data_IF_820925181236
#
_entry.id   IF_820925181236
#
_cell.length_a   1.000
_cell.length_b   1.000
_cell.length_c   1.000
_cell.angle_alpha   90.00
_cell.angle_beta   90.00
_cell.angle_gamma   90.00
#
_symmetry.space_group_name_H-M   'P 1'
#
loop_
_entity.id
_entity.type
_entity.pdbx_description
1 polymer ?
#
# COMPACT_ATOMS: atom_id res chain seq x y z
N UNK A 1 1.06 -4.20 8.00
CA UNK A 1 2.52 -4.93 8.38
C UNK A 1 1.91 -5.93 9.07
N UNK A 2 2.38 -7.46 8.41
CA UNK A 2 1.98 -8.72 8.59
C UNK A 2 3.06 -9.13 9.89
N UNK A 3 2.42 -9.42 11.21
CA UNK A 3 2.87 -10.01 11.97
C UNK A 3 2.47 -11.79 13.00
N UNK A 4 3.20 -12.66 13.39
CA UNK A 4 2.78 -13.54 13.82
C UNK A 4 3.00 -13.67 15.22
N UNK A 5 2.77 -13.98 16.37
CA UNK A 5 3.17 -13.86 17.58
C UNK A 5 3.86 -12.71 17.81
N UNK A 6 3.57 -11.29 17.91
CA UNK A 6 5.00 -10.23 17.73
C UNK A 6 5.68 -10.60 16.94
N UNK A 7 6.44 -11.71 16.36
CA UNK A 7 7.69 -11.33 15.33
C UNK A 7 7.32 -10.84 13.89
N UNK A 8 8.08 -10.43 13.12
CA UNK A 8 7.67 -9.79 11.73
C UNK A 8 7.85 -10.48 10.84
N UNK A 9 6.80 -10.86 10.23
CA UNK A 9 6.66 -11.69 8.94
C UNK A 9 7.32 -11.46 7.85
N UNK A 10 8.15 -12.32 7.25
CA UNK A 10 9.01 -12.45 6.04
C UNK A 10 8.19 -11.62 4.73
N UNK A 11 6.92 -12.31 4.72
CA UNK A 11 5.70 -11.87 3.81
C UNK A 11 6.00 -10.24 3.55
N UNK A 12 6.39 -8.88 4.06
CA UNK A 12 6.27 -7.74 4.30
C UNK A 12 7.45 -7.70 3.05
N UNK A 13 8.55 -8.65 3.60
CA UNK A 13 10.18 -8.29 2.82
C UNK A 13 9.62 -8.79 1.20
N UNK A 14 9.05 -9.84 0.95
CA UNK A 14 8.18 -10.37 -0.12
C UNK A 14 7.54 -8.73 -1.00
N UNK A 15 6.77 -8.66 -0.33
CA UNK A 15 5.27 -7.45 -0.95
C UNK A 15 6.17 -6.25 -1.37
N UNK A 16 7.41 -5.53 -0.33
CA UNK A 16 8.11 -4.61 -0.62
C UNK A 16 9.31 -4.64 -1.81
N UNK A 17 9.86 -6.24 -2.32
CA UNK A 17 10.06 -6.34 -2.95
C UNK A 17 9.56 -6.24 -4.38
N UNK A 18 8.31 -7.04 -4.31
CA UNK A 18 7.64 -6.37 -5.53
C UNK A 18 6.96 -5.82 -6.21
N UNK A 19 6.82 -4.84 -4.96
CA UNK A 19 6.28 -3.55 -5.27
C UNK A 19 7.82 -2.59 -5.99
N UNK A 20 8.83 -2.77 -5.31
CA UNK A 20 10.01 -2.16 -6.21
C UNK A 20 10.26 -2.37 -7.34
N UNK A 21 9.78 -3.68 -7.76
CA UNK A 21 10.13 -4.03 -8.84
C UNK A 21 8.92 -3.90 -10.19
N UNK A 22 7.59 -3.47 -9.75
CA UNK A 22 6.58 -2.41 -10.75
C UNK A 22 7.05 -1.56 -10.61
N UNK A 23 7.58 -0.68 -9.55
CA UNK A 23 7.97 0.61 -9.37
C UNK A 23 8.95 1.19 -10.38
N UNK A 24 10.32 -0.19 -10.40
CA UNK A 24 11.31 0.04 -11.52
C UNK A 24 11.30 -0.51 -13.07
N UNK A 25 9.72 -0.34 -13.59
CA UNK A 25 9.74 -0.65 -14.58
C UNK A 25 10.14 0.01 -15.66
N UNK A 26 10.84 0.35 -17.07
CA UNK A 26 11.06 1.48 -17.80
C UNK A 26 9.54 1.77 -17.92
N UNK A 27 9.23 2.83 -18.65
CA UNK A 27 7.99 3.26 -19.20
C UNK A 27 8.27 3.08 -20.90
N UNK A 28 6.98 2.78 -21.69
CA UNK A 28 7.29 1.96 -23.08
C UNK A 28 7.87 3.71 -23.67
N UNK A 29 8.58 3.24 -24.51
CA UNK A 29 9.31 4.19 -25.45
C UNK A 29 8.82 4.37 -26.74
N UNK A 30 7.44 3.81 -27.11
CA UNK A 30 6.71 4.20 -27.97
C UNK A 30 5.71 5.06 -27.73
N UNK A 31 5.33 5.03 -26.29
CA UNK A 31 4.39 6.34 -25.44
C UNK A 31 5.51 7.58 -25.25
N UNK A 32 6.30 7.75 -24.45
CA UNK A 32 7.52 8.76 -23.93
C UNK A 32 8.06 8.82 -24.75
N UNK A 33 8.83 8.68 -26.10
CA UNK A 33 9.94 8.68 -26.68
C UNK A 33 11.11 8.87 -25.95
N UNK A 34 11.93 9.66 -26.45
CA UNK A 34 13.73 9.57 -26.35
C UNK A 34 13.64 9.43 -24.91
N UNK A 35 12.58 10.30 -24.45
CA UNK A 35 13.16 10.50 -22.19
C UNK A 35 12.28 9.26 -21.67
N UNK A 36 11.76 8.15 -22.20
CA UNK A 36 11.86 6.69 -21.75
C UNK A 36 12.98 6.92 -20.29
N UNK A 37 14.47 6.44 -21.07
CA UNK A 37 15.56 6.51 -20.01
C UNK A 37 15.80 7.52 -18.96
N UNK A 38 15.48 8.48 -19.07
CA UNK A 38 15.88 9.71 -17.87
C UNK A 38 14.68 9.49 -17.07
N UNK A 39 12.92 9.52 -17.47
CA UNK A 39 12.26 9.28 -16.72
C UNK A 39 12.68 7.64 -15.77
N UNK A 40 12.87 6.77 -16.75
CA UNK A 40 13.65 5.55 -15.86
C UNK A 40 14.41 5.53 -14.64
N UNK A 41 15.23 6.14 -14.89
CA UNK A 41 16.70 6.42 -14.10
C UNK A 41 15.55 7.45 -12.77
N UNK A 42 14.86 8.54 -13.18
CA UNK A 42 13.99 9.22 -12.06
C UNK A 42 13.41 8.24 -11.07
N UNK A 43 12.84 7.81 -11.76
CA UNK A 43 11.92 6.12 -10.83
C UNK A 43 12.66 6.05 -10.07
N UNK A 44 13.48 5.02 -10.65
CA UNK A 44 14.74 4.72 -9.68
C UNK A 44 14.85 4.83 -8.63
N UNK A 45 15.47 6.37 -8.87
CA UNK A 45 15.79 7.39 -8.28
C UNK A 45 14.96 7.80 -6.87
N UNK A 46 13.80 8.01 -7.30
CA UNK A 46 12.88 8.61 -6.56
C UNK A 46 11.85 7.25 -5.49
N UNK A 47 11.87 6.40 -5.92
CA UNK A 47 10.84 5.11 -5.64
C UNK A 47 11.02 4.87 -4.47
N UNK A 48 12.56 5.34 -3.80
CA UNK A 48 12.81 4.46 -2.50
C UNK A 48 13.26 2.90 -2.39
N UNK A 49 13.21 2.38 -0.95
CA UNK A 49 13.09 1.10 -0.29
C UNK A 49 11.73 1.24 0.22
N UNK A 50 10.62 0.53 -0.22
CA UNK A 50 9.37 0.76 0.97
C UNK A 50 10.08 -0.10 2.13
N UNK A 51 10.82 -0.82 2.33
CA UNK A 51 10.77 -2.04 3.32
C UNK A 51 11.53 -1.40 4.24
N UNK A 52 12.47 0.05 4.11
CA UNK A 52 13.60 0.59 4.92
C UNK A 52 12.25 1.55 5.56
N UNK A 53 11.32 2.04 4.99
CA UNK A 53 10.17 2.76 5.65
C UNK A 53 9.26 1.75 6.59
N UNK A 54 9.17 0.60 6.06
CA UNK A 54 8.38 0.29 7.25
C UNK A 54 8.96 -0.52 8.29
N UNK A 55 10.16 -0.59 8.04
CA UNK A 55 10.95 -1.26 9.17
C UNK A 55 11.23 -0.06 10.31
N UNK A 56 10.98 1.31 10.02
CA UNK A 56 10.71 2.24 10.72
C UNK A 56 9.74 2.65 11.58
N UNK A 57 8.70 2.16 10.81
CA UNK A 57 7.11 2.68 11.09
C UNK A 57 6.38 1.16 11.62
N UNK A 58 7.58 0.25 12.42
CA UNK A 58 6.80 -0.91 12.72
C UNK A 58 5.34 -1.11 13.60
N UNK A 59 4.80 -0.10 14.29
CA UNK A 59 3.86 0.25 15.08
C UNK A 59 2.71 1.58 14.43
N UNK A 60 1.79 1.04 14.42
CA UNK A 60 0.64 1.98 14.01
C UNK A 60 1.18 3.46 14.61
N UNK A 61 1.22 4.21 13.40
CA UNK A 61 2.06 5.83 13.89
C UNK A 61 1.18 6.66 13.03
N UNK A 62 1.55 7.86 13.30
CA UNK A 62 1.05 8.83 11.74
C UNK A 62 0.83 8.39 10.16
N UNK A 63 2.10 7.56 9.59
CA UNK A 63 2.29 6.99 8.61
C UNK A 63 1.53 6.30 8.44
N UNK A 64 0.79 5.27 9.22
CA UNK A 64 -0.43 4.50 9.05
C UNK A 64 -1.82 4.99 8.77
N UNK A 65 -1.77 5.67 9.74
CA UNK A 65 -2.61 6.33 10.08
C UNK A 65 -3.96 7.22 9.08
N UNK A 66 -3.05 7.41 7.78
CA UNK A 66 -3.60 8.18 6.55
C UNK A 66 -4.24 7.14 5.86
N UNK A 67 -3.39 5.86 5.90
CA UNK A 67 -3.64 4.48 4.85
C UNK A 67 -4.65 3.77 5.16
N UNK A 68 -5.29 4.24 6.08
CA UNK A 68 -6.40 3.65 6.79
C UNK A 68 -8.19 4.39 6.35
N UNK A 69 -9.14 3.66 6.13
CA UNK A 69 -10.11 4.73 6.14
C UNK A 69 -10.80 4.32 7.52
N UNK A 70 -10.78 3.37 8.79
CA UNK A 70 -11.12 2.94 9.85
C UNK A 70 -11.08 4.27 10.69
N UNK A 71 -10.77 5.54 10.61
CA UNK A 71 -10.43 6.72 10.83
C UNK A 71 -11.75 7.77 11.00
N UNK A 72 -12.16 7.43 9.32
CA UNK A 72 -12.78 8.49 8.73
C UNK A 72 -14.55 7.94 8.23
N UNK A 73 -15.14 6.44 8.36
CA UNK A 73 -16.14 6.12 8.30
C UNK A 73 -17.10 6.71 7.58
N UNK A 74 -17.58 7.67 8.68
CA UNK A 74 -18.59 8.60 8.90
C UNK A 74 -18.53 9.68 7.38
N UNK A 75 -17.33 9.90 6.68
CA UNK A 75 -16.85 10.37 5.67
C UNK A 75 -17.56 9.72 4.40
N UNK A 76 -17.94 8.13 4.75
CA UNK A 76 -18.31 7.53 3.49
C UNK A 76 -20.09 7.87 3.35
N UNK A 77 -20.35 8.31 2.20
CA UNK A 77 -22.15 8.53 2.02
C UNK A 77 -22.67 7.92 1.24
N UNK A 78 -22.30 7.08 0.59
CA UNK A 78 -22.47 5.93 -0.71
C UNK A 78 -23.18 4.80 0.91
N UNK A 79 -23.90 4.02 0.34
CA UNK A 79 -24.03 2.70 1.07
C UNK A 79 -23.18 1.67 0.18
N UNK A 80 -22.93 0.71 1.33
CA UNK A 80 -21.27 0.28 0.94
C UNK A 80 -22.36 -1.12 1.77
N UNK A 81 -22.14 -2.00 1.17
CA UNK A 81 -21.94 -3.47 1.62
C UNK A 81 -21.11 -3.79 2.06
N UNK A 82 -20.57 -4.13 3.06
CA UNK A 82 -19.19 -5.23 3.34
C UNK A 82 -18.90 -6.22 3.82
N UNK A 83 -18.37 -7.38 2.92
CA UNK A 83 -18.31 -8.49 3.32
C UNK A 83 -16.84 -9.07 3.80
N UNK A 84 -16.61 -9.43 4.73
CA UNK A 84 -15.42 -10.06 5.27
C UNK A 84 -15.62 -11.34 5.42
N UNK A 85 -14.18 -12.62 5.76
CA UNK A 85 -14.16 -13.43 6.12
C UNK A 85 -13.33 -13.80 7.11
N UNK A 86 -13.92 -14.61 8.51
CA UNK A 86 -13.46 -13.96 10.32
C UNK A 86 -14.40 -14.08 10.91
N UNK A 87 -14.31 -14.29 12.11
CA UNK A 87 -14.95 -13.96 12.76
C UNK A 87 -15.83 -13.05 13.60
N UNK A 88 -15.06 -11.88 13.19
CA UNK A 88 -15.75 -11.01 12.94
C UNK A 88 -16.51 -10.39 11.66
N UNK A 89 -17.78 -10.39 11.44
CA UNK A 89 -18.68 -10.16 10.53
C UNK A 89 -19.33 -8.83 10.92
N UNK A 90 -18.57 -7.88 10.12
CA UNK A 90 -19.35 -6.35 10.02
C UNK A 90 -20.57 -6.51 8.86
N UNK A 91 -21.16 -6.51 9.22
CA UNK A 91 -22.41 -6.35 8.65
C UNK A 91 -22.86 -4.42 8.86
N UNK A 92 -22.24 -4.14 8.02
CA UNK A 92 -22.62 -2.42 8.05
C UNK A 92 -24.03 -2.06 6.91
N UNK A 93 -25.29 -2.47 7.46
CA UNK A 93 -26.38 -1.61 7.01
C UNK A 93 -26.33 -0.21 6.92
N UNK A 94 -25.84 0.29 5.72
CA UNK A 94 -27.06 1.85 5.56
C UNK A 94 -28.01 1.77 5.22
N UNK A 95 -28.55 2.25 6.32
CA UNK A 95 -30.06 2.16 6.09
C UNK A 95 -30.58 3.83 5.78
N UNK A 96 -31.07 4.45 4.62
CA UNK A 96 -30.94 5.94 4.67
C UNK A 96 -32.43 6.34 5.41
#
# INVERSE_FOLDING_TARGET
MHYMGGCLLGDNLSEATVMFAFNALPPDPEIVGDSWRDMWFERMEKSGLWIDQWLKHQRRDAYWSTSSVCEYYSSIRCPVYAIGVGPMGLLIRSLG
#
